data_IF_174896413368
#
_entry.id   IF_174896413368
#
_cell.length_a   1.000
_cell.length_b   1.000
_cell.length_c   1.000
_cell.angle_alpha   90.00
_cell.angle_beta   90.00
_cell.angle_gamma   90.00
#
_symmetry.space_group_name_H-M   'P 1'
#
loop_
_entity.id
_entity.type
_entity.pdbx_description
1 polymer ?
#
# COMPACT_ATOMS: atom_id res chain seq x y z
N UNK A 1 28.80 11.82 -14.23
CA UNK A 1 28.86 10.85 -13.12
C UNK A 1 28.63 9.81 -13.53
N UNK A 2 29.54 8.48 -13.26
CA UNK A 2 29.89 7.16 -13.74
C UNK A 2 29.96 6.68 -12.31
N UNK A 3 29.20 6.00 -11.47
CA UNK A 3 29.67 5.39 -10.11
C UNK A 3 30.58 4.53 -10.43
N UNK A 4 31.68 3.66 -9.85
CA UNK A 4 32.44 2.98 -10.13
C UNK A 4 32.63 1.56 -9.15
N UNK A 5 31.20 1.56 -8.68
CA UNK A 5 30.48 0.35 -8.04
C UNK A 5 29.57 -0.48 -8.96
N UNK A 6 29.69 -1.55 -8.96
CA UNK A 6 28.78 -2.45 -10.06
C UNK A 6 27.49 -3.23 -9.68
N UNK A 7 26.48 -2.11 -9.20
CA UNK A 7 25.28 -2.74 -8.16
C UNK A 7 24.60 -4.33 -9.06
N UNK A 8 25.12 -3.82 -10.42
CA UNK A 8 23.81 -5.16 -11.25
C UNK A 8 25.03 -6.60 -10.78
N UNK A 9 26.04 -6.31 -11.12
CA UNK A 9 26.59 -7.57 -10.76
C UNK A 9 26.03 -8.68 -9.43
N UNK A 10 25.86 -8.15 -8.55
CA UNK A 10 25.61 -8.40 -7.40
C UNK A 10 23.91 -9.16 -7.58
N UNK A 11 23.13 -8.24 -8.27
CA UNK A 11 21.64 -8.32 -7.89
C UNK A 11 21.05 -9.11 -8.70
N UNK A 12 20.46 -10.45 -8.75
CA UNK A 12 19.95 -11.02 -9.88
C UNK A 12 18.64 -10.45 -10.36
N UNK A 13 17.60 -9.36 -9.21
CA UNK A 13 16.26 -9.15 -9.86
C UNK A 13 16.10 -7.46 -8.82
N UNK A 14 15.92 -6.44 -9.76
CA UNK A 14 15.85 -5.30 -9.30
C UNK A 14 13.84 -5.17 -9.88
N UNK A 15 13.26 -4.96 -9.28
CA UNK A 15 11.82 -4.88 -8.99
C UNK A 15 10.84 -3.55 -7.99
N UNK A 16 10.14 -3.51 -8.02
CA UNK A 16 9.01 -3.23 -6.89
C UNK A 16 7.90 -4.44 -6.37
N UNK A 17 7.51 -3.93 -4.84
CA UNK A 17 6.70 -5.23 -4.55
C UNK A 17 5.61 -5.00 -5.11
N UNK A 18 5.08 -3.98 -5.55
CA UNK A 18 3.75 -3.90 -6.51
C UNK A 18 3.73 -5.27 -7.77
N UNK A 19 4.67 -4.86 -8.65
CA UNK A 19 4.85 -5.96 -9.74
C UNK A 19 5.32 -7.77 -8.78
N UNK A 20 5.84 -7.90 -7.83
CA UNK A 20 6.11 -9.13 -7.64
C UNK A 20 4.61 -9.55 -6.88
N UNK A 21 3.70 -8.82 -6.10
CA UNK A 21 2.46 -8.93 -5.78
C UNK A 21 1.52 -9.42 -6.94
N UNK A 22 1.50 -8.46 -8.25
CA UNK A 22 0.68 -8.71 -9.47
C UNK A 22 1.18 -9.94 -10.28
N UNK A 23 2.46 -10.79 -10.27
CA UNK A 23 3.08 -11.59 -10.45
C UNK A 23 2.43 -12.91 -9.69
N UNK A 24 2.64 -12.27 -8.26
CA UNK A 24 1.97 -13.47 -7.68
C UNK A 24 0.60 -13.90 -7.62
N UNK A 25 -0.21 -13.16 -7.77
CA UNK A 25 -1.83 -12.99 -7.99
C UNK A 25 -1.87 -13.56 -9.43
N UNK A 26 -1.30 -13.37 -10.63
CA UNK A 26 -1.19 -13.82 -11.70
C UNK A 26 -1.45 -15.80 -11.45
N UNK A 27 -0.25 -15.75 -10.85
CA UNK A 27 -0.08 -17.17 -9.94
C UNK A 27 -1.35 -17.82 -9.11
N UNK A 28 -1.83 -17.02 -8.61
CA UNK A 28 -3.32 -17.63 -7.87
C UNK A 28 -4.15 -17.92 -8.79
N UNK A 29 -4.47 -17.72 -9.56
CA UNK A 29 -5.30 -17.18 -10.39
C UNK A 29 -6.27 -16.30 -10.05
N UNK A 30 -6.55 -15.52 -9.29
CA UNK A 30 -6.94 -14.49 -8.27
C UNK A 30 -6.85 -13.14 -9.61
N UNK A 31 -6.63 -12.67 -11.19
CA UNK A 31 -6.46 -11.94 -11.76
C UNK A 31 -7.35 -11.69 -12.12
N UNK A 32 -8.44 -10.88 -12.15
CA UNK A 32 -9.50 -10.46 -13.33
C UNK A 32 -9.06 -9.07 -14.48
N UNK A 33 -8.35 -9.27 -14.79
CA UNK A 33 -7.66 -7.73 -15.78
C UNK A 33 -6.90 -7.95 -16.43
N UNK A 34 -5.94 -7.74 -17.60
CA UNK A 34 -4.49 -7.90 -18.41
C UNK A 34 -3.80 -7.49 -17.23
N UNK A 35 -2.84 -7.75 -16.97
CA UNK A 35 -1.41 -7.49 -16.54
C UNK A 35 -0.34 -7.47 -17.36
N UNK A 36 0.46 -6.44 -17.16
CA UNK A 36 1.20 -6.11 -18.34
C UNK A 36 2.78 -5.86 -17.37
N UNK A 37 4.04 -6.18 -17.75
CA UNK A 37 5.34 -5.86 -16.97
C UNK A 37 6.07 -5.10 -18.07
N UNK A 38 7.33 -4.17 -17.95
CA UNK A 38 8.04 -3.72 -18.67
C UNK A 38 9.13 -4.74 -18.06
N UNK A 39 9.90 -5.12 -19.18
CA UNK A 39 11.27 -6.21 -18.43
C UNK A 39 12.34 -5.62 -19.28
N UNK A 40 13.84 -5.18 -18.58
CA UNK A 40 14.50 -5.36 -19.28
C UNK A 40 15.71 -6.40 -18.61
N UNK A 41 16.63 -7.01 -19.60
CA UNK A 41 17.76 -7.79 -18.81
C UNK A 41 18.83 -6.64 -19.31
N UNK A 42 19.85 -6.54 -17.99
CA UNK A 42 21.15 -5.55 -17.89
C UNK A 42 22.49 -6.61 -17.08
N UNK A 43 23.14 -7.16 -18.47
CA UNK A 43 24.29 -8.18 -17.55
C UNK A 43 23.26 -9.77 -17.47
N UNK A 44 23.46 -10.09 -15.94
CA UNK A 44 22.49 -10.54 -15.19
C UNK A 44 21.52 -10.63 -14.55
N UNK A 45 21.24 -8.67 -14.33
CA UNK A 45 20.31 -8.24 -13.51
C UNK A 45 18.37 -8.16 -14.74
N UNK A 46 17.87 -9.02 -13.87
CA UNK A 46 16.39 -8.61 -14.15
C UNK A 46 15.81 -7.68 -14.25
N UNK A 47 15.70 -6.32 -14.64
CA UNK A 47 14.62 -5.23 -14.44
C UNK A 47 13.22 -5.42 -14.81
N UNK A 48 12.64 -5.73 -13.59
CA UNK A 48 11.03 -6.07 -13.81
C UNK A 48 10.27 -4.10 -13.31
N UNK A 49 10.23 -3.49 -14.55
CA UNK A 49 9.25 -2.33 -13.86
C UNK A 49 8.15 -2.19 -13.94
N UNK A 50 7.24 -1.59 -13.72
CA UNK A 50 6.00 -1.01 -13.61
C UNK A 50 5.32 -0.30 -15.05
N UNK A 51 4.46 -0.89 -15.67
CA UNK A 51 4.07 -0.28 -17.32
C UNK A 51 3.11 1.28 -16.34
N UNK A 52 4.21 2.22 -16.89
CA UNK A 52 3.70 3.68 -16.65
C UNK A 52 2.07 4.15 -16.76
N UNK A 53 1.92 3.19 -18.02
CA UNK A 53 0.60 3.55 -18.85
C UNK A 53 -0.51 2.90 -18.48
N UNK A 54 -0.33 2.01 -17.42
CA UNK A 54 -1.40 1.04 -16.78
C UNK A 54 -3.38 1.70 -16.78
N UNK A 55 -4.03 1.46 -17.49
CA UNK A 55 -5.42 2.33 -17.15
C UNK A 55 -5.69 2.14 -15.91
N UNK A 56 -5.35 1.85 -15.15
CA UNK A 56 -5.46 1.03 -13.83
C UNK A 56 -4.91 2.20 -12.80
N UNK A 57 -3.67 2.99 -12.88
CA UNK A 57 -3.34 3.49 -12.47
C UNK A 57 -3.75 4.68 -11.59
N UNK A 58 -5.11 4.97 -12.29
CA UNK A 58 -5.39 5.99 -12.00
C UNK A 58 -6.99 5.71 -11.86
N UNK A 59 -7.14 4.49 -11.19
CA UNK A 59 -8.57 3.93 -10.98
C UNK A 59 -8.29 3.93 -9.17
N UNK A 60 -8.67 4.72 -8.61
CA UNK A 60 -8.88 5.31 -6.99
C UNK A 60 -9.69 5.41 -6.85
N UNK A 61 -10.99 4.38 -6.21
CA UNK A 61 -12.47 4.32 -6.12
C UNK A 61 -12.58 4.03 -5.08
N UNK A 62 -11.48 4.41 -3.70
CA UNK A 62 -11.69 4.02 -2.36
C UNK A 62 -11.28 5.41 -1.58
N UNK A 63 -11.09 5.25 -0.17
CA UNK A 63 -10.80 6.90 0.97
C UNK A 63 -9.71 6.67 1.30
N UNK A 64 -8.83 6.03 0.53
CA UNK A 64 -7.51 6.02 1.18
C UNK A 64 -6.71 7.22 1.28
N UNK A 65 -6.45 8.03 -0.05
CA UNK A 65 -5.78 9.40 -0.30
C UNK A 65 -6.58 10.64 0.88
N UNK A 66 -7.80 10.12 0.97
CA UNK A 66 -8.85 10.83 2.11
C UNK A 66 -8.05 10.26 3.54
N UNK A 67 -8.08 9.21 4.05
CA UNK A 67 -7.37 8.77 5.28
C UNK A 67 -6.11 9.21 5.52
N UNK A 68 -5.46 8.82 4.52
CA UNK A 68 -4.01 9.01 4.56
C UNK A 68 -3.17 10.61 5.15
N UNK A 69 -4.37 11.41 3.93
CA UNK A 69 -4.14 13.19 4.61
C UNK A 69 -4.30 13.65 6.09
N UNK A 70 -5.35 12.77 6.27
CA UNK A 70 -5.85 12.84 7.96
C UNK A 70 -5.46 12.76 8.96
N UNK A 71 -4.72 11.28 8.48
CA UNK A 71 -4.10 10.48 9.78
C UNK A 71 -2.19 10.27 9.91
N UNK A 72 -1.67 11.49 8.55
CA UNK A 72 -0.44 11.53 8.05
C UNK A 72 -0.02 12.85 8.26
N UNK A 73 0.83 12.94 9.12
CA UNK A 73 1.48 14.45 9.65
C UNK A 73 2.88 14.55 10.16
N UNK A 74 3.49 15.86 9.14
CA UNK A 74 4.67 15.99 9.56
C UNK A 74 5.64 16.89 11.08
N UNK A 75 5.90 15.89 11.61
CA UNK A 75 6.35 16.98 12.61
C UNK A 75 6.92 18.38 12.92
N UNK A 76 6.93 19.08 13.50
CA UNK A 76 7.38 20.30 13.54
C UNK A 76 9.18 20.26 13.06
N UNK A 77 9.79 19.22 13.67
CA UNK A 77 11.19 18.23 13.42
C UNK A 77 11.18 18.41 12.24
N UNK A 78 10.51 18.18 11.30
CA UNK A 78 10.95 17.54 10.12
C UNK A 78 11.49 18.07 9.14
N UNK A 79 12.23 18.30 8.00
CA UNK A 79 12.70 19.21 7.22
C UNK A 79 11.89 19.85 6.05
N UNK A 80 11.22 20.96 6.09
CA UNK A 80 10.43 21.64 5.22
C UNK A 80 10.31 21.13 3.83
N UNK A 81 11.35 20.60 3.40
CA UNK A 81 11.36 20.26 2.08
C UNK A 81 10.55 18.86 2.18
N UNK A 82 10.45 18.02 3.39
CA UNK A 82 9.23 16.76 3.42
C UNK A 82 7.99 17.04 3.16
N UNK A 83 7.45 18.29 3.80
CA UNK A 83 6.47 18.99 3.55
C UNK A 83 5.94 18.87 2.12
N UNK A 84 6.72 19.42 1.23
CA UNK A 84 6.87 18.89 -0.46
C UNK A 84 6.90 18.38 -1.22
N UNK A 85 7.00 16.71 -0.30
CA UNK A 85 7.16 15.65 -1.25
C UNK A 85 5.88 14.78 -1.20
N UNK A 86 5.56 14.36 -2.56
CA UNK A 86 4.78 13.74 -2.96
C UNK A 86 4.68 12.19 -2.71
N UNK A 87 5.42 11.85 -2.74
CA UNK A 87 5.35 10.39 -1.84
C UNK A 87 7.07 9.99 -1.48
N UNK A 88 6.80 8.77 -0.53
CA UNK A 88 7.86 8.16 0.08
C UNK A 88 7.91 6.53 -0.43
N UNK A 89 9.37 6.04 -0.81
CA UNK A 89 9.47 5.36 -1.03
C UNK A 89 10.88 4.78 -0.62
N UNK A 90 10.73 3.58 -0.01
CA UNK A 90 11.93 2.19 0.29
C UNK A 90 12.23 1.50 -0.54
N UNK A 91 13.89 1.04 -0.10
CA UNK A 91 14.50 0.00 -1.16
C UNK A 91 15.12 -1.27 -0.01
N UNK A 92 14.45 -1.99 -0.23
CA UNK A 92 14.98 -2.71 1.02
C UNK A 92 15.62 -3.93 0.03
N UNK A 93 16.47 -4.86 0.50
CA UNK A 93 17.59 -5.79 -0.50
C UNK A 93 17.47 -7.25 0.15
N UNK A 94 16.77 -8.53 -0.04
CA UNK A 94 16.51 -9.80 0.29
C UNK A 94 16.78 -10.58 -0.61
N UNK A 95 16.95 -11.93 0.06
CA UNK A 95 16.86 -13.05 -0.81
C UNK A 95 15.64 -13.43 -0.99
N UNK A 96 15.25 -13.80 -2.34
CA UNK A 96 13.71 -14.53 -2.41
C UNK A 96 14.09 -15.67 -3.34
N UNK A 97 13.58 -16.78 -2.94
CA UNK A 97 14.13 -18.12 -3.75
C UNK A 97 15.22 -18.22 -4.10
N UNK A 98 16.46 -18.06 -3.66
CA UNK A 98 17.79 -18.05 -3.87
C UNK A 98 18.19 -16.92 -4.72
N UNK A 99 17.13 -16.34 -5.10
CA UNK A 99 17.83 -14.89 -5.77
C UNK A 99 17.62 -13.69 -4.75
N UNK A 100 19.33 -12.94 -4.78
CA UNK A 100 19.35 -11.72 -4.50
C UNK A 100 18.31 -10.47 -5.36
N UNK A 101 17.49 -10.55 -4.17
CA UNK A 101 15.96 -9.57 -5.19
C UNK A 101 16.29 -7.67 -4.21
N UNK A 102 16.37 -6.87 -5.42
CA UNK A 102 16.20 -5.31 -4.31
C UNK A 102 14.96 -4.70 -5.01
N UNK A 103 14.10 -4.59 -3.87
CA UNK A 103 12.77 -4.27 -3.99
C UNK A 103 12.15 -2.73 -3.54
N UNK A 104 11.90 -1.90 -4.32
CA UNK A 104 11.26 -0.38 -3.90
C UNK A 104 9.81 -0.71 -3.82
N UNK A 105 9.38 -0.68 -2.64
CA UNK A 105 7.82 0.01 -2.09
C UNK A 105 7.54 1.41 -1.92
N UNK A 106 6.41 1.85 -2.05
CA UNK A 106 5.46 2.54 -1.54
C UNK A 106 5.58 2.72 0.02
N UNK A 107 5.55 3.60 0.92
CA UNK A 107 5.53 3.66 2.67
C UNK A 107 4.30 4.84 2.44
N UNK A 108 3.26 4.39 3.45
CA UNK A 108 1.93 5.21 3.19
C UNK A 108 2.82 6.19 4.61
N UNK A 109 3.45 5.64 5.62
CA UNK A 109 3.79 6.47 6.76
C UNK A 109 4.81 6.02 8.28
N UNK A 110 5.02 6.07 9.20
CA UNK A 110 5.37 5.69 10.10
C UNK A 110 4.80 5.71 11.47
N UNK A 111 5.09 4.86 12.51
CA UNK A 111 4.52 5.18 13.82
C UNK A 111 5.53 4.35 14.48
N UNK A 112 6.35 4.86 15.64
CA UNK A 112 7.66 4.24 16.75
C UNK A 112 7.16 4.63 17.76
N UNK A 113 6.29 3.40 18.53
CA UNK A 113 6.23 3.54 19.89
C UNK A 113 4.15 2.93 20.23
N UNK A 114 4.01 2.03 18.48
CA UNK A 114 2.64 1.43 18.95
C UNK A 114 2.23 0.31 19.76
N UNK A 115 3.05 0.05 20.55
CA UNK A 115 2.78 -1.18 21.54
C UNK A 115 2.21 -0.76 23.08
N UNK A 116 1.89 0.59 22.82
CA UNK A 116 1.37 0.96 24.09
C UNK A 116 -0.33 1.06 23.77
N UNK A 117 -0.55 -0.02 24.81
CA UNK A 117 -1.55 -0.14 25.73
C UNK A 117 -1.57 -0.41 26.71
N UNK A 118 -2.11 0.43 28.11
CA UNK A 118 -2.42 0.71 29.11
C UNK A 118 -3.60 -0.13 28.69
N UNK A 119 -3.32 -1.36 29.31
CA UNK A 119 -4.04 -2.61 29.54
C UNK A 119 -4.85 -2.47 30.83
N UNK A 120 -6.19 -2.17 31.21
CA UNK A 120 -6.52 -2.06 31.99
C UNK A 120 -6.00 -1.39 33.69
N UNK A 121 -6.82 -0.76 34.35
CA UNK A 121 -6.43 -0.52 35.94
C UNK A 121 -6.19 -1.76 36.38
N UNK A 122 -5.16 -1.34 37.47
CA UNK A 122 -4.49 -2.78 38.13
C UNK A 122 -5.95 -2.43 39.39
N UNK A 123 -6.75 -3.42 39.54
CA UNK A 123 -7.39 -3.38 40.92
C UNK A 123 -5.93 -4.15 41.63
N UNK A 124 -5.33 -3.38 42.62
CA UNK A 124 -5.03 -4.12 43.93
C UNK A 124 -4.83 -3.11 44.50
N UNK A 125 -5.33 -2.27 45.26
CA UNK A 125 -5.27 -2.42 47.01
C UNK A 125 -6.79 -2.94 47.65
N UNK A 126 -6.16 -3.77 48.91
CA UNK A 126 -7.29 -4.69 49.23
C UNK A 126 -7.70 -4.23 50.85
N UNK A 127 -9.40 -4.15 50.37
CA UNK A 127 -10.27 -3.89 51.44
C UNK A 127 -10.29 -3.64 53.04
N UNK A 128 -11.42 -3.96 54.11
CA UNK A 128 -12.38 -3.55 53.68
C UNK A 128 -13.72 -2.84 54.74
N UNK A 129 -15.20 -2.50 54.38
CA UNK A 129 -15.92 -2.64 55.26
C UNK A 129 -17.44 -2.22 54.90
N UNK A 130 -18.49 -3.15 54.70
CA UNK A 130 -20.00 -3.06 54.71
C UNK A 130 -20.72 -2.11 54.25
N UNK A 131 -22.08 -2.31 54.35
CA UNK A 131 -23.08 -2.24 53.05
C UNK A 131 -23.92 -1.04 53.46
N UNK A 132 -24.24 -0.63 52.32
CA UNK A 132 -25.70 0.44 52.62
C UNK A 132 -26.76 0.52 51.25
N UNK A 133 -28.07 0.85 51.46
CA UNK A 133 -29.09 0.76 50.47
C UNK A 133 -29.02 1.62 49.73
N UNK A 134 -29.65 1.41 48.39
CA UNK A 134 -30.74 2.18 47.67
C UNK A 134 -30.76 3.19 47.05
N UNK A 135 -30.63 3.33 46.10
CA UNK A 135 -31.94 4.63 45.37
C UNK A 135 -31.49 5.01 43.95
N UNK A 136 -32.52 4.83 43.05
CA UNK A 136 -32.31 5.86 41.61
C UNK A 136 -32.12 7.05 41.58
N UNK A 137 -31.37 7.44 40.10
CA UNK A 137 -32.21 8.67 39.48
C UNK A 137 -31.99 8.39 38.36
N UNK A 138 -32.47 8.66 37.21
CA UNK A 138 -32.73 8.88 35.86
C UNK A 138 -32.19 10.53 35.74
N UNK A 139 -31.24 10.55 34.53
CA UNK A 139 -30.96 12.37 33.74
C UNK A 139 -30.12 11.91 32.68
N UNK A 140 -31.14 12.03 31.71
CA UNK A 140 -30.46 12.01 30.45
C UNK A 140 -30.38 12.98 30.32
N UNK A 141 -29.35 13.85 29.61
CA UNK A 141 -28.66 15.50 28.81
C UNK A 141 -28.85 14.90 27.60
N UNK A 142 -29.97 16.01 27.01
CA UNK A 142 -30.16 16.02 25.38
C UNK A 142 -28.92 17.23 25.22
N UNK A 143 -28.41 16.88 24.14
CA UNK A 143 -27.65 18.11 23.29
C UNK A 143 -28.13 17.96 22.26
N UNK A 144 -28.86 18.95 21.17
CA UNK A 144 -29.32 18.91 20.10
C UNK A 144 -28.42 19.23 19.28
N UNK A 145 -28.09 18.78 17.93
CA UNK A 145 -27.57 19.15 16.65
C UNK A 145 -27.79 20.07 16.02
N UNK A 146 -27.02 21.18 15.73
CA UNK A 146 -27.34 21.91 14.77
C UNK A 146 -27.17 21.92 12.95
N UNK A 147 -28.17 22.27 11.94
CA UNK A 147 -28.43 21.88 10.88
C UNK A 147 -27.53 22.01 10.11
N UNK A 148 -27.42 21.42 9.05
CA UNK A 148 -26.62 21.39 8.04
C UNK A 148 -27.39 21.98 6.94
N UNK A 149 -26.27 22.61 6.24
CA UNK A 149 -26.86 23.72 4.91
C UNK A 149 -27.74 22.56 3.86
N UNK A 150 -28.48 23.50 3.07
CA UNK A 150 -29.65 22.76 2.37
C UNK A 150 -28.64 22.68 0.60
N UNK A 151 -28.99 21.28 0.26
CA UNK A 151 -28.34 21.23 -0.86
C UNK A 151 -29.71 21.10 -1.99
N UNK A 152 -29.71 21.84 -2.99
CA UNK A 152 -30.20 22.11 -3.98
C UNK A 152 -30.57 21.28 -4.90
N UNK A 153 -31.92 20.49 -5.23
CA UNK A 153 -31.80 19.98 -6.07
C UNK A 153 -31.75 19.73 -7.27
N UNK A 154 -30.39 19.33 -7.68
CA UNK A 154 -30.55 19.13 -9.41
C UNK A 154 -31.45 17.80 -9.91
N UNK A 155 -32.48 18.64 -11.07
CA UNK A 155 -33.54 17.42 -11.02
C UNK A 155 -32.81 17.26 -12.73
N UNK A 156 -32.45 16.36 -13.26
CA UNK A 156 -32.24 15.86 -14.79
C UNK A 156 -30.69 15.57 -14.87
N UNK A 157 -30.70 14.67 -15.18
CA UNK A 157 -29.64 13.18 -15.64
C UNK A 157 -29.79 12.09 -15.70
N UNK A 158 -30.82 11.06 -16.79
CA UNK A 158 -31.12 9.90 -17.08
C UNK A 158 -29.43 9.46 -16.62
N UNK A 159 -29.55 8.41 -15.54
CA UNK A 159 -28.24 7.60 -15.30
C UNK A 159 -28.05 6.18 -16.79
N UNK A 160 -26.84 6.46 -17.41
CA UNK A 160 -26.26 5.19 -18.49
C UNK A 160 -26.55 4.08 -17.54
N UNK A 161 -27.31 2.88 -18.17
CA UNK A 161 -27.02 2.01 -17.95
C UNK A 161 -25.71 1.34 -17.35
N UNK A 162 -25.36 0.87 -16.34
CA UNK A 162 -24.29 0.01 -15.85
C UNK A 162 -23.87 -1.11 -16.62
N UNK A 163 -23.50 -0.87 -17.77
CA UNK A 163 -23.07 -2.09 -17.80
C UNK A 163 -21.88 -2.96 -17.23
N UNK A 164 -22.68 -3.93 -16.55
CA UNK A 164 -21.33 -5.08 -15.54
C UNK A 164 -20.24 -5.00 -16.66
N UNK A 165 -19.35 -4.75 -15.92
CA UNK A 165 -18.09 -5.33 -17.34
C UNK A 165 -17.94 -6.79 -17.12
N UNK A 166 -18.06 -7.14 -18.12
CA UNK A 166 -17.79 -8.53 -18.71
C UNK A 166 -16.42 -9.51 -17.80
N UNK A 167 -16.80 -10.58 -17.99
CA UNK A 167 -15.50 -10.94 -16.80
C UNK A 167 -14.64 -11.67 -17.69
N UNK A 168 -14.39 -11.09 -18.82
CA UNK A 168 -13.05 -11.60 -19.67
C UNK A 168 -12.14 -10.25 -19.18
N UNK A 169 -10.88 -10.77 -19.23
CA UNK A 169 -9.57 -10.26 -19.22
C UNK A 169 -9.50 -9.26 -21.23
N UNK A 170 -9.85 -8.17 -20.39
CA UNK A 170 -9.43 -7.29 -22.09
C UNK A 170 -8.05 -6.92 -22.43
N UNK A 171 -7.79 -7.80 -22.82
CA UNK A 171 -6.46 -8.54 -23.33
C UNK A 171 -6.19 -7.13 -24.69
N UNK A 172 -6.94 -6.38 -25.19
CA UNK A 172 -7.06 -5.45 -26.03
C UNK A 172 -6.31 -4.05 -25.30
N UNK A 173 -6.01 -3.98 -24.02
CA UNK A 173 -5.40 -2.81 -23.42
C UNK A 173 -4.21 -3.10 -23.27
N UNK A 174 -3.31 -4.51 -23.33
CA UNK A 174 -2.18 -4.99 -23.70
C UNK A 174 -1.95 -4.37 -24.95
N UNK A 175 -2.55 -4.55 -25.85
CA UNK A 175 -2.20 -3.80 -27.52
C UNK A 175 -1.94 -1.94 -27.21
N UNK A 176 -2.30 -1.48 -26.52
CA UNK A 176 -1.98 -0.15 -26.27
C UNK A 176 -0.20 -0.08 -26.22
N UNK A 177 0.27 -0.25 -27.93
CA UNK A 177 1.46 0.00 -27.68
C UNK A 177 2.11 0.70 -27.19
N UNK A 178 3.08 0.10 -26.80
CA UNK A 178 4.17 1.17 -26.42
C UNK A 178 4.85 1.99 -27.20
N UNK A 179 4.79 3.57 -27.77
CA UNK A 179 5.30 4.41 -28.49
C UNK A 179 6.70 3.64 -28.63
N UNK A 180 7.60 3.50 -27.64
CA UNK A 180 9.38 2.75 -27.92
C UNK A 180 9.05 1.82 -29.15
N UNK A 181 8.20 0.78 -29.24
CA UNK A 181 8.29 0.02 -29.60
C UNK A 181 8.06 -0.35 -31.53
N UNK A 182 7.36 1.36 -31.80
CA UNK A 182 6.72 1.69 -33.02
C UNK A 182 8.36 2.23 -33.91
N UNK A 183 7.84 1.71 -35.46
CA UNK A 183 9.11 2.03 -35.71
C UNK A 183 9.08 3.23 -36.51
N UNK A 184 7.89 3.88 -36.13
CA UNK A 184 7.85 5.50 -35.97
C UNK A 184 7.99 6.14 -35.32
N UNK A 185 8.51 5.81 -33.85
CA UNK A 185 8.97 6.53 -32.69
C UNK A 185 10.05 7.06 -32.80
N UNK A 186 10.17 8.14 -32.93
CA UNK A 186 11.58 9.23 -32.27
C UNK A 186 11.23 9.04 -30.71
N UNK A 187 12.20 9.42 -30.40
CA UNK A 187 12.90 9.23 -28.22
C UNK A 187 12.09 10.73 -28.88
N UNK A 188 11.63 11.00 -27.72
CA UNK A 188 11.72 12.76 -27.57
C UNK A 188 12.98 13.08 -27.23
N UNK A 189 13.39 14.87 -28.27
CA UNK A 189 14.61 15.14 -28.38
C UNK A 189 14.51 15.15 -26.71
N UNK A 190 16.19 14.59 -26.37
CA UNK A 190 16.57 15.07 -24.71
C UNK A 190 16.24 16.68 -24.76
N UNK A 191 15.76 17.22 -23.84
CA UNK A 191 15.22 18.52 -23.44
C UNK A 191 16.69 19.37 -23.45
N UNK A 192 16.61 20.50 -24.23
CA UNK A 192 17.65 21.44 -24.21
C UNK A 192 18.26 21.82 -22.91
N UNK A 193 17.23 21.96 -21.88
CA UNK A 193 17.93 21.63 -20.32
C UNK A 193 17.88 20.42 -19.88
N UNK A 194 18.99 20.26 -19.54
CA UNK A 194 18.95 18.58 -18.14
C UNK A 194 18.44 19.40 -17.05
N UNK A 195 17.23 18.87 -16.86
CA UNK A 195 17.22 18.79 -15.33
C UNK A 195 17.42 18.37 -14.69
N UNK A 196 17.95 19.80 -13.39
CA UNK A 196 18.91 19.12 -12.66
C UNK A 196 18.82 18.65 -11.47
N UNK A 197 19.09 17.33 -11.20
CA UNK A 197 18.82 16.22 -10.54
C UNK A 197 19.22 16.72 -8.84
N UNK A 198 18.33 17.58 -8.21
CA UNK A 198 18.94 17.75 -6.58
C UNK A 198 18.71 17.10 -5.82
N UNK A 199 19.70 16.51 -5.08
CA UNK A 199 19.72 15.38 -4.05
C UNK A 199 19.62 16.05 -2.83
N UNK A 200 18.64 15.90 -2.22
CA UNK A 200 18.82 16.19 -0.39
C UNK A 200 18.63 15.19 0.58
N UNK A 201 20.27 15.44 1.20
CA UNK A 201 20.70 14.45 2.26
C UNK A 201 20.14 15.15 3.50
N UNK A 202 18.42 15.17 3.49
CA UNK A 202 17.78 15.57 4.80
C UNK A 202 16.56 14.16 5.49
N UNK A 203 15.87 14.81 6.45
CA UNK A 203 15.29 13.30 7.13
C UNK A 203 15.70 13.09 8.00
N UNK A 204 15.33 11.82 9.22
CA UNK A 204 16.01 10.79 10.41
C UNK A 204 15.72 9.09 9.71
N UNK A 205 16.63 8.42 9.91
CA UNK A 205 16.60 7.22 9.89
C UNK A 205 15.66 6.58 10.86
N UNK A 206 14.48 5.76 9.38
CA UNK A 206 13.19 4.95 10.45
C UNK A 206 13.73 4.08 10.40
N UNK A 207 13.27 3.08 11.05
CA UNK A 207 13.46 1.86 11.86
C UNK A 207 12.17 0.97 11.18
N UNK A 208 12.93 0.04 10.36
CA UNK A 208 12.05 -0.67 9.42
C UNK A 208 10.21 -0.99 9.81
N UNK A 209 10.71 -1.47 11.60
CA UNK A 209 9.38 -1.77 12.13
C UNK A 209 8.50 -1.25 12.21
N UNK A 210 8.71 0.44 12.49
CA UNK A 210 8.09 1.75 12.47
C UNK A 210 6.96 1.98 11.30
N UNK A 211 7.98 1.07 9.72
CA UNK A 211 6.69 1.54 8.98
C UNK A 211 5.57 0.73 8.67
N UNK A 212 4.52 2.26 7.94
CA UNK A 212 2.84 1.14 8.28
C UNK A 212 2.85 1.22 6.83
N UNK A 213 2.13 0.21 6.26
CA UNK A 213 0.76 0.39 5.58
C UNK A 213 -0.31 1.06 6.00
N UNK A 214 -1.18 1.45 5.17
CA UNK A 214 -2.37 1.97 5.36
C UNK A 214 -3.45 1.35 4.21
N UNK A 215 -4.76 0.55 5.15
CA UNK A 215 -5.57 -0.03 4.26
C UNK A 215 -6.97 0.60 4.91
N UNK A 216 -8.43 0.86 3.90
CA UNK A 216 -9.20 1.60 4.33
C UNK A 216 -10.17 0.21 3.43
N UNK A 217 -11.42 0.26 4.02
CA UNK A 217 -12.09 -1.14 3.70
C UNK A 217 -13.67 -0.10 4.52
N UNK A 218 -14.15 -0.77 3.28
CA UNK A 218 -15.94 -0.52 3.75
C UNK A 218 -16.27 -1.69 4.77
N UNK A 219 -17.05 -1.84 5.71
CA UNK A 219 -17.46 -2.02 7.20
C UNK A 219 -18.21 -3.02 6.69
N UNK A 220 -19.30 -2.39 5.22
CA UNK A 220 -20.17 -3.49 5.18
C UNK A 220 -19.50 -4.77 3.71
N UNK A 221 -18.44 -4.22 3.55
CA UNK A 221 -17.87 -5.61 2.63
C UNK A 221 -17.22 -6.16 3.53
N UNK A 222 -16.65 -7.44 3.68
CA UNK A 222 -16.07 -8.53 4.87
C UNK A 222 -14.43 -8.00 3.93
N UNK A 223 -13.54 -7.52 5.03
CA UNK A 223 -12.56 -6.80 4.50
C UNK A 223 -11.27 -8.17 4.61
N UNK A 224 -10.72 -8.72 2.99
CA UNK A 224 -10.03 -10.15 2.59
C UNK A 224 -9.47 -9.63 2.82
N UNK A 225 -8.89 -9.72 4.59
CA UNK A 225 -7.42 -9.76 4.89
C UNK A 225 -6.21 -10.27 3.85
N UNK A 226 -6.65 -10.94 3.07
CA UNK A 226 -6.21 -12.00 2.28
C UNK A 226 -5.46 -10.96 0.66
N UNK A 227 -5.90 -9.73 0.58
CA UNK A 227 -5.39 -9.21 -0.80
C UNK A 227 -4.13 -8.36 -0.22
N UNK A 228 -4.09 -7.92 0.66
CA UNK A 228 -2.84 -7.52 1.10
C UNK A 228 -1.52 -7.71 1.57
N UNK A 229 -1.79 -9.18 1.91
CA UNK A 229 -0.41 -9.60 2.50
C UNK A 229 0.74 -9.76 1.66
N UNK A 230 0.11 -10.09 0.12
CA UNK A 230 1.43 -10.54 -0.73
C UNK A 230 1.98 -8.72 -0.67
N UNK A 231 1.46 -8.00 -0.76
CA UNK A 231 2.23 -6.51 -0.88
C UNK A 231 2.97 -6.26 0.06
N UNK A 232 2.20 -6.13 1.51
CA UNK A 232 3.03 -6.32 2.59
C UNK A 232 4.50 -7.32 2.84
N UNK A 233 4.16 -8.62 2.29
CA UNK A 233 5.29 -9.41 2.25
C UNK A 233 6.29 -9.30 1.36
N UNK A 234 6.56 -9.02 0.16
CA UNK A 234 7.15 -8.42 -0.44
C UNK A 234 7.63 -6.85 -0.87
N UNK A 235 7.28 -5.97 0.08
CA UNK A 235 7.42 -4.92 0.98
C UNK A 235 8.27 -5.14 1.91
N UNK A 236 8.28 -5.97 2.79
CA UNK A 236 8.87 -6.19 4.48
C UNK A 236 8.24 -5.22 5.39
N UNK A 237 7.08 -5.13 5.36
CA UNK A 237 6.47 -4.56 5.97
C UNK A 237 5.37 -5.27 6.90
N UNK A 238 5.54 -5.09 8.23
CA UNK A 238 4.67 -5.80 9.15
C UNK A 238 3.44 -5.04 9.73
N UNK A 239 3.82 -3.30 10.18
CA UNK A 239 2.64 -2.54 10.67
C UNK A 239 1.78 -2.49 9.76
N UNK A 240 0.56 -2.82 10.16
CA UNK A 240 -0.66 -2.84 9.25
C UNK A 240 -1.44 -1.78 9.93
N UNK A 241 -1.89 -0.38 9.13
CA UNK A 241 -3.16 0.51 10.33
C UNK A 241 -4.56 0.40 9.00
N UNK A 242 -5.34 -0.30 9.26
CA UNK A 242 -6.85 -0.85 9.05
C UNK A 242 -7.67 -0.10 9.43
N UNK A 243 -8.52 1.03 8.56
CA UNK A 243 -9.83 1.45 8.96
C UNK A 243 -11.13 0.92 8.09
N UNK A 244 -11.68 0.68 8.95
CA UNK A 244 -13.16 0.77 8.59
C UNK A 244 -14.19 1.83 8.60
N UNK A 245 -14.55 2.31 7.22
CA UNK A 245 -15.42 3.27 7.00
C UNK A 245 -17.41 3.24 6.73
N UNK A 246 -18.27 3.83 7.11
CA UNK A 246 -19.55 3.16 6.43
C UNK A 246 -19.84 4.67 5.98
N UNK A 247 -20.33 4.65 4.54
CA UNK A 247 -20.48 5.61 3.90
C UNK A 247 -19.78 6.81 3.85
N UNK A 248 -18.35 6.43 3.18
CA UNK A 248 -17.12 6.87 3.34
C UNK A 248 -16.58 7.88 5.01
N UNK A 249 -17.47 7.51 5.91
CA UNK A 249 -17.20 8.04 7.15
C UNK A 249 -16.61 7.21 8.08
N UNK A 250 -15.38 7.50 8.56
CA UNK A 250 -14.69 6.73 9.52
C UNK A 250 -14.68 7.34 11.05
N UNK A 251 -15.26 6.73 11.31
CA UNK A 251 -15.41 6.68 12.94
C UNK A 251 -14.50 6.27 13.88
N UNK A 252 -13.75 7.05 14.86
CA UNK A 252 -12.90 6.77 15.60
C UNK A 252 -13.36 5.99 16.81
N UNK A 253 -12.32 4.66 16.65
CA UNK A 253 -12.90 4.00 17.91
C UNK A 253 -11.46 2.81 18.17
N UNK A 254 -11.94 1.91 19.23
CA UNK A 254 -10.88 1.18 19.90
C UNK A 254 -10.13 0.15 18.64
N UNK A 255 -10.81 -0.34 16.94
CA UNK A 255 -10.68 -0.55 16.10
C UNK A 255 -9.66 -0.24 15.00
N UNK A 256 -9.38 1.01 15.46
CA UNK A 256 -8.77 2.12 14.15
C UNK A 256 -7.21 2.42 14.94
N UNK A 257 -6.67 0.79 15.12
CA UNK A 257 -4.96 0.92 15.50
C UNK A 257 -4.57 0.78 14.60
N UNK A 258 -2.67 0.89 14.54
CA UNK A 258 -1.70 -0.02 13.90
C UNK A 258 -1.47 -1.15 14.50
N UNK A 259 -1.49 -2.36 13.83
CA UNK A 259 -1.53 -3.57 14.16
C UNK A 259 0.20 -4.22 13.75
N UNK A 260 0.63 -5.19 14.49
CA UNK A 260 1.49 -5.76 13.86
C UNK A 260 1.35 -6.74 13.21
N UNK A 261 1.18 -6.79 12.21
CA UNK A 261 0.63 -8.55 11.49
C UNK A 261 1.81 -9.53 11.07
N UNK A 262 2.88 -9.62 11.75
CA UNK A 262 4.19 -10.20 11.92
C UNK A 262 3.48 -12.05 12.04
N UNK A 263 2.91 -12.14 12.65
CA UNK A 263 2.17 -13.30 13.08
C UNK A 263 2.04 -13.84 11.44
N UNK A 264 0.60 -13.03 11.35
CA UNK A 264 -0.31 -13.12 10.60
C UNK A 264 0.63 -13.64 9.17
N UNK A 265 1.39 -12.63 8.65
CA UNK A 265 2.02 -12.75 7.28
C UNK A 265 2.98 -14.64 7.75
N UNK A 266 3.31 -14.40 8.50
CA UNK A 266 3.89 -15.59 8.52
C UNK A 266 3.27 -17.09 8.50
N UNK A 267 2.38 -17.17 9.22
CA UNK A 267 0.99 -17.82 8.68
C UNK A 267 0.67 -18.12 7.34
N UNK A 268 0.73 -16.71 6.58
CA UNK A 268 0.42 -16.39 5.25
C UNK A 268 1.31 -16.96 4.74
N UNK A 269 2.60 -17.03 4.44
CA UNK A 269 4.04 -17.67 3.73
C UNK A 269 3.81 -18.82 4.20
N UNK A 270 3.63 -19.81 5.19
CA UNK A 270 3.37 -21.03 4.85
C UNK A 270 2.73 -21.50 4.71
N UNK A 271 1.53 -20.47 3.86
CA UNK A 271 0.27 -21.80 3.21
C UNK A 271 0.48 -21.14 1.73
N UNK A 272 1.42 -20.20 1.61
CA UNK A 272 1.41 -20.01 0.11
C UNK A 272 3.08 -20.73 -0.17
N UNK A 273 3.37 -21.20 0.27
CA UNK A 273 4.65 -21.62 -0.02
C UNK A 273 5.25 -22.41 -1.36
N UNK A 274 3.96 -22.96 -1.80
CA UNK A 274 3.91 -23.91 -3.43
C UNK A 274 3.53 -22.54 -4.68
N UNK A 275 2.70 -21.55 -4.23
CA UNK A 275 3.21 -20.34 -5.11
C UNK A 275 3.75 -19.48 -4.94
N UNK A 276 4.78 -19.46 -3.98
CA UNK A 276 5.70 -18.56 -4.11
C UNK A 276 7.13 -19.47 -4.29
N UNK A 277 7.14 -20.64 -4.44
CA UNK A 277 8.03 -21.59 -4.89
C UNK A 277 8.00 -20.96 -6.72
N UNK A 278 6.92 -21.31 -7.02
CA UNK A 278 6.29 -20.97 -9.05
C UNK A 278 6.76 -19.62 -8.64
N UNK A 279 6.66 -18.85 -8.25
CA UNK A 279 7.05 -17.38 -8.47
C UNK A 279 8.87 -17.21 -8.64
N UNK A 280 9.02 -17.60 -7.71
CA UNK A 280 10.94 -17.77 -7.81
C UNK A 280 11.06 -18.93 -8.78
N UNK A 281 10.61 -19.44 -9.57
CA UNK A 281 11.08 -20.26 -10.94
C UNK A 281 10.94 -19.72 -11.95
N UNK A 282 9.75 -19.12 -11.45
CA UNK A 282 8.92 -18.05 -12.77
C UNK A 282 10.25 -16.77 -12.81
N UNK A 283 10.86 -16.40 -12.30
CA UNK A 283 11.15 -15.17 -12.18
C UNK A 283 13.00 -15.68 -12.61
N UNK A 284 12.97 -16.84 -12.14
CA UNK A 284 14.51 -17.49 -12.47
C UNK A 284 14.32 -17.95 -14.43
N UNK A 285 13.67 -18.67 -14.56
CA UNK A 285 13.14 -18.75 -15.89
C UNK A 285 12.60 -17.85 -17.00
N UNK A 286 12.13 -16.33 -16.38
CA UNK A 286 12.29 -14.97 -17.52
C UNK A 286 13.94 -14.26 -16.95
N UNK A 287 14.59 -14.51 -16.52
CA UNK A 287 15.86 -14.03 -16.16
C UNK A 287 17.29 -15.16 -16.95
N UNK A 288 16.32 -16.08 -17.54
CA UNK A 288 17.92 -16.92 -18.25
C UNK A 288 16.90 -17.49 -19.75
N UNK A 289 16.55 -16.75 -20.12
CA UNK A 289 15.67 -16.82 -21.45
C UNK A 289 16.38 -15.34 -22.20
#
# INVERSE_FOLDING_TARGET
MQPDFDILDSVDVVSNAGNLRKLFDLLSNDIRMAVRFDIEMKGSTLLLSRWNQDPQLHRSFGCGPGFERETCQYTPDDDPILQRSISHHRVVSYRFGGLQCVVQSEVDGYCCGCDVHPDESDLRASSPASPATAAAAHKKRRSDPLPSPSIRKLTGLTRPRSHRPSRSADYTLLDRDDPGDSPAFTPPQPPTTTPTLRIHHTGKRIPASCLVEIKTHNSRSKAKFSTHQAQMYFSRRSQLFSASHENRVFRPGPGLLVRDVTQELAVWERVQQGRLQQLAALLRLVREK
#
